data_IF_416203714562
#
_entry.id   IF_416203714562
#
_cell.length_a   1.000
_cell.length_b   1.000
_cell.length_c   1.000
_cell.angle_alpha   90.00
_cell.angle_beta   90.00
_cell.angle_gamma   90.00
#
_symmetry.space_group_name_H-M   'P 1'
#
loop_
_entity.id
_entity.type
_entity.pdbx_description
1 polymer ?
#
# COMPACT_ATOMS: atom_id res chain seq x y z
N UNK A 1 17.01 15.24 -1.03
CA UNK A 1 17.76 14.15 -0.52
C UNK A 1 16.31 13.62 0.24
N UNK A 2 16.79 11.99 0.76
CA UNK A 2 16.28 10.93 1.62
C UNK A 2 14.55 10.80 1.44
N UNK A 3 14.39 10.52 0.09
CA UNK A 3 12.77 9.90 -0.04
C UNK A 3 13.16 8.56 -0.78
N UNK A 4 14.19 8.91 -1.85
CA UNK A 4 14.94 7.54 -2.06
C UNK A 4 16.14 6.44 -1.45
N UNK A 5 16.20 6.93 -0.22
CA UNK A 5 16.80 6.21 0.43
C UNK A 5 16.22 5.52 1.56
N UNK A 6 15.15 6.36 2.20
CA UNK A 6 14.16 5.54 2.75
C UNK A 6 13.32 3.92 1.97
N UNK A 7 13.31 4.30 0.54
CA UNK A 7 12.44 2.75 -0.27
C UNK A 7 13.82 2.14 -0.60
N UNK A 8 14.69 2.85 -1.10
CA UNK A 8 15.68 1.46 -0.84
C UNK A 8 16.32 0.77 0.19
N UNK A 9 16.16 0.79 1.68
CA UNK A 9 16.93 0.83 3.31
C UNK A 9 15.38 0.39 3.72
N UNK A 10 14.00 0.20 2.90
CA UNK A 10 12.96 -0.05 3.72
C UNK A 10 12.80 -1.83 3.28
N UNK A 11 12.90 -2.31 2.51
CA UNK A 11 13.00 -3.78 1.93
C UNK A 11 14.31 -4.59 2.98
N UNK A 12 15.14 -3.75 3.13
CA UNK A 12 16.30 -4.78 3.99
C UNK A 12 16.75 -4.59 5.27
N UNK A 13 14.80 -3.39 6.09
CA UNK A 13 14.94 -3.74 7.24
C UNK A 13 14.28 -4.90 8.04
N UNK A 14 14.27 -5.48 8.98
CA UNK A 14 13.93 -6.80 9.51
C UNK A 14 12.40 -6.10 10.09
N UNK A 15 11.64 -7.37 10.45
CA UNK A 15 10.20 -6.57 11.06
C UNK A 15 10.61 -6.09 12.47
N UNK A 16 11.78 -6.27 13.19
CA UNK A 16 11.71 -5.17 14.02
C UNK A 16 12.18 -3.81 14.15
N UNK A 17 13.27 -3.97 12.99
CA UNK A 17 13.84 -2.70 12.71
C UNK A 17 12.65 -1.68 12.24
N UNK A 18 11.50 -2.00 11.63
CA UNK A 18 10.39 -1.13 11.39
C UNK A 18 9.54 -0.84 12.22
N UNK A 19 9.50 -2.02 13.37
CA UNK A 19 8.99 -0.98 14.24
C UNK A 19 9.43 -0.42 15.09
N UNK A 20 10.92 -0.11 15.13
CA UNK A 20 12.16 0.64 16.08
C UNK A 20 11.99 2.14 15.45
N UNK A 21 11.97 2.17 13.85
CA UNK A 21 11.87 3.28 13.51
C UNK A 21 10.83 4.14 13.67
N UNK A 22 9.66 3.53 14.40
CA UNK A 22 8.20 4.31 14.21
C UNK A 22 8.32 4.50 16.06
N UNK A 23 9.47 4.51 16.63
CA UNK A 23 9.44 4.90 18.22
C UNK A 23 10.17 5.69 18.18
N UNK A 24 10.93 6.38 17.04
CA UNK A 24 11.41 7.82 17.47
C UNK A 24 11.17 9.21 16.73
N UNK A 25 9.84 9.01 15.63
CA UNK A 25 9.13 9.43 15.16
C UNK A 25 7.74 10.01 16.47
N UNK A 26 7.90 10.72 17.35
CA UNK A 26 6.75 10.81 18.04
C UNK A 26 5.34 11.59 18.05
N UNK A 27 5.01 10.48 17.13
CA UNK A 27 3.77 11.36 16.70
C UNK A 27 2.57 10.02 16.86
N UNK A 28 1.77 10.09 17.91
CA UNK A 28 0.72 8.84 17.77
C UNK A 28 0.52 7.64 17.63
N UNK A 29 -0.02 6.51 18.00
CA UNK A 29 -0.03 5.76 17.82
C UNK A 29 -0.61 5.45 16.71
N UNK A 30 0.11 5.18 15.71
CA UNK A 30 -0.84 4.59 14.03
C UNK A 30 -1.13 3.53 14.22
N UNK A 31 -2.17 3.18 14.59
CA UNK A 31 -2.91 2.20 14.76
C UNK A 31 -2.42 1.14 13.75
N UNK A 32 -1.98 -0.04 13.93
CA UNK A 32 -1.24 -1.30 13.24
C UNK A 32 -2.63 -1.80 12.29
N UNK A 33 -3.90 -1.79 12.24
CA UNK A 33 -5.03 -1.78 11.49
C UNK A 33 -4.52 -0.55 10.46
N UNK A 34 -4.51 0.60 10.69
CA UNK A 34 -4.21 2.04 9.50
C UNK A 34 -3.25 1.25 8.35
N UNK A 35 -2.11 1.41 9.74
CA UNK A 35 -0.59 1.00 8.72
C UNK A 35 -0.64 -0.55 7.32
N UNK A 36 -1.40 -1.21 7.75
CA UNK A 36 -2.02 -2.73 7.35
C UNK A 36 -3.05 -2.49 5.89
N UNK A 37 -3.93 -1.43 6.61
CA UNK A 37 -4.65 -0.72 5.29
C UNK A 37 -3.88 -0.22 3.97
N UNK A 38 -3.10 0.98 4.89
CA UNK A 38 -1.96 1.93 3.26
C UNK A 38 -1.12 0.84 3.04
N UNK A 39 -0.84 -0.58 3.21
CA UNK A 39 -0.02 -1.28 2.62
C UNK A 39 -0.75 -2.06 1.82
N UNK A 40 -1.70 -2.34 2.14
CA UNK A 40 -2.76 -3.16 1.00
C UNK A 40 -3.00 -2.45 0.15
N UNK A 41 -3.51 -1.41 -0.05
CA UNK A 41 -3.82 -0.28 -0.88
C UNK A 41 -2.61 0.31 -1.66
N UNK A 42 -1.67 0.07 -1.31
CA UNK A 42 -0.51 0.67 -2.09
C UNK A 42 0.10 -0.57 -2.29
N UNK A 43 -0.39 -1.91 -2.22
CA UNK A 43 0.08 -3.18 -3.28
C UNK A 43 -0.41 -2.97 -4.43
N UNK A 44 -2.19 -3.16 -4.42
CA UNK A 44 -3.02 -3.08 -5.17
C UNK A 44 -2.86 -2.16 -6.10
N UNK A 45 -2.44 -0.67 -6.23
CA UNK A 45 -2.38 0.66 -6.71
C UNK A 45 -1.06 -0.12 -7.55
N UNK A 46 -0.04 -0.44 -7.22
CA UNK A 46 1.87 -0.86 -7.48
C UNK A 46 1.21 -2.08 -8.82
N UNK A 47 0.35 -2.88 -7.98
CA UNK A 47 -0.17 -3.95 -8.83
C UNK A 47 -0.71 -3.66 -10.56
N UNK A 48 -1.36 -2.60 -10.24
CA UNK A 48 -2.72 -1.90 -11.26
C UNK A 48 -1.69 -1.41 -12.15
N UNK A 49 -0.93 -0.67 -11.57
CA UNK A 49 0.26 0.41 -12.54
C UNK A 49 0.93 -0.73 -13.50
N UNK A 50 1.55 -1.89 -13.02
CA UNK A 50 2.31 -2.77 -13.62
C UNK A 50 1.44 -4.00 -14.67
N UNK A 51 -0.27 -3.78 -14.35
CA UNK A 51 -0.81 -4.48 -15.67
C UNK A 51 -0.83 -5.44 -15.26
N UNK A 52 -0.62 -6.38 -13.54
CA UNK A 52 -0.63 -7.52 -13.53
C UNK A 52 -2.14 -8.10 -13.36
N UNK A 53 -2.50 -9.41 -13.66
CA UNK A 53 -3.80 -10.21 -13.54
C UNK A 53 -4.42 -9.82 -11.60
N UNK A 54 -5.16 -9.43 -11.54
CA UNK A 54 -6.15 -8.94 -10.51
C UNK A 54 -6.33 -9.90 -9.44
N UNK A 55 -6.26 -11.58 -9.93
CA UNK A 55 -5.95 -12.73 -9.39
C UNK A 55 -4.26 -12.68 -8.41
N UNK A 56 -3.51 -11.73 -9.13
CA UNK A 56 -1.98 -12.14 -8.59
C UNK A 56 -1.60 -11.10 -7.41
N UNK A 57 -2.77 -9.99 -7.83
CA UNK A 57 -2.79 -9.05 -7.31
C UNK A 57 -3.54 -9.02 -5.73
N UNK A 58 -4.47 -10.02 -5.77
CA UNK A 58 -4.80 -10.55 -4.68
C UNK A 58 -4.11 -11.50 -3.72
N UNK A 59 -3.35 -12.01 -4.49
CA UNK A 59 -2.69 -13.43 -4.11
C UNK A 59 -1.01 -12.38 -3.09
N UNK A 60 -0.58 -11.51 -3.66
CA UNK A 60 0.59 -10.99 -2.90
C UNK A 60 -0.21 -9.74 -2.00
N UNK A 61 -1.23 -9.11 -2.29
CA UNK A 61 -1.64 -8.62 -0.82
C UNK A 61 -2.54 -8.95 0.11
N UNK A 62 -2.74 -10.35 0.04
CA UNK A 62 -3.24 -11.55 0.86
C UNK A 62 -4.59 -10.83 1.22
N UNK A 63 -5.33 -10.25 -0.19
CA UNK A 63 -6.78 -10.15 0.07
C UNK A 63 -7.65 -11.08 -0.67
N UNK A 64 -8.99 -10.83 -1.01
CA UNK A 64 -9.43 -11.27 -1.89
C UNK A 64 -10.23 -10.72 -3.10
N UNK A 65 -10.19 -11.65 -4.75
CA UNK A 65 -10.22 -10.87 -5.76
C UNK A 65 -11.21 -9.46 -5.68
N UNK A 66 -11.85 -9.83 -5.39
CA UNK A 66 -13.38 -8.27 -4.82
C UNK A 66 -12.46 -7.26 -4.47
N UNK A 67 -12.23 -7.85 -3.81
CA UNK A 67 -11.52 -6.76 -3.01
C UNK A 67 -10.82 -5.45 -3.88
N UNK A 68 -10.08 -5.88 -4.90
CA UNK A 68 -8.72 -5.54 -5.66
C UNK A 68 -10.00 -4.82 -6.83
N UNK A 69 -11.14 -5.93 -7.21
CA UNK A 69 -12.08 -5.25 -8.43
C UNK A 69 -12.95 -4.11 -7.93
N UNK A 70 -13.38 -3.76 -6.45
CA UNK A 70 -13.93 -3.02 -5.90
C UNK A 70 -13.00 -1.32 -5.89
N UNK A 71 -11.58 -2.23 -5.58
CA UNK A 71 -10.68 -1.23 -5.65
C UNK A 71 -10.56 -0.14 -6.75
N UNK A 72 -10.27 -1.22 -7.92
CA UNK A 72 -9.95 -0.49 -9.23
C UNK A 72 -11.32 0.32 -9.45
N UNK A 73 -12.28 -0.10 -9.64
CA UNK A 73 -13.61 0.35 -9.40
C UNK A 73 -13.93 2.25 -9.24
N UNK A 74 -13.23 1.72 -7.56
CA UNK A 74 -13.43 3.12 -7.01
C UNK A 74 -12.53 4.13 -7.76
N UNK A 75 -11.02 3.72 -8.52
CA UNK A 75 -9.97 4.07 -8.68
C UNK A 75 -10.88 4.89 -10.05
N UNK A 76 -11.73 4.29 -11.17
CA UNK A 76 -11.86 4.67 -12.37
C UNK A 76 -13.23 5.58 -11.95
N UNK A 77 -14.29 5.42 -10.88
CA UNK A 77 -15.21 6.47 -10.63
C UNK A 77 -14.25 7.65 -10.20
N UNK A 78 -13.06 7.83 -9.51
CA UNK A 78 -12.54 9.04 -9.40
C UNK A 78 -12.10 9.76 -10.84
N UNK A 79 -11.61 8.89 -11.32
CA UNK A 79 -11.19 9.50 -12.70
C UNK A 79 -12.90 10.13 -13.77
N UNK A 80 -13.47 9.35 -13.54
CA UNK A 80 -14.88 9.60 -13.92
C UNK A 80 -15.24 11.20 -13.31
N UNK A 81 -15.45 11.32 -12.45
CA UNK A 81 -15.99 12.11 -11.55
C UNK A 81 -14.86 13.68 -11.61
N UNK A 82 -13.48 13.46 -12.17
CA UNK A 82 -12.36 14.55 -12.26
C UNK A 82 -12.86 15.38 -13.58
N UNK A 83 -13.85 14.67 -14.39
CA UNK A 83 -13.81 15.02 -15.87
C UNK A 83 -15.43 16.12 -16.14
N UNK A 84 -15.96 16.24 -14.97
CA UNK A 84 -17.47 16.65 -15.17
C UNK A 84 -17.10 17.70 -13.40
#
# INVERSE_FOLDING_TARGET
>A
MDRDVIKTILPLLTRETILHVHNVVGSEPVSFAKLRHEMIKQMIEDGLKEEIRDEEIARKAGVCKRTVERYKRNQLLRFRTALY
#
